data_IF_519792034499
#
_entry.id   IF_519792034499
#
_cell.length_a   1.000
_cell.length_b   1.000
_cell.length_c   1.000
_cell.angle_alpha   90.00
_cell.angle_beta   90.00
_cell.angle_gamma   90.00
#
_symmetry.space_group_name_H-M   'P 1'
#
loop_
_entity.id
_entity.type
_entity.pdbx_description
1 polymer ?
#
# COMPACT_ATOMS: atom_id res chain seq x y z
N UNK A 1 -17.38 -40.27 -6.45
CA UNK A 1 -17.35 -39.05 -7.61
C UNK A 1 -18.12 -38.23 -7.16
N UNK A 2 -17.60 -37.45 -6.94
CA UNK A 2 -17.90 -35.45 -6.39
C UNK A 2 -17.63 -35.34 -5.34
N UNK A 3 -17.07 -34.30 -4.51
CA UNK A 3 -18.03 -33.73 -3.45
C UNK A 3 -16.45 -32.79 -2.87
N UNK A 4 -16.48 -31.26 -3.77
CA UNK A 4 -15.86 -30.52 -3.58
C UNK A 4 -15.18 -29.61 -2.64
N UNK A 5 -14.28 -29.61 -2.09
CA UNK A 5 -13.80 -28.59 -1.04
C UNK A 5 -12.37 -27.93 -1.28
N UNK A 6 -12.50 -27.20 -1.89
CA UNK A 6 -11.61 -25.84 -2.04
C UNK A 6 -11.62 -24.92 -1.10
N UNK A 7 -10.71 -24.23 -0.34
CA UNK A 7 -11.04 -23.56 0.67
C UNK A 7 -9.71 -23.36 1.38
N UNK A 8 -8.83 -23.69 1.50
CA UNK A 8 -8.15 -23.11 2.49
C UNK A 8 -7.34 -21.43 2.53
N UNK A 9 -8.49 -20.88 2.93
CA UNK A 9 -8.52 -19.58 3.18
C UNK A 9 -7.42 -18.71 2.71
N UNK A 10 -7.54 -17.91 2.06
CA UNK A 10 -6.65 -16.72 1.90
C UNK A 10 -6.75 -15.72 2.77
N UNK A 11 -5.82 -15.98 3.65
CA UNK A 11 -5.85 -14.88 5.38
C UNK A 11 -6.20 -13.43 4.68
N UNK A 12 -7.84 -13.70 4.99
CA UNK A 12 -8.17 -12.15 4.60
C UNK A 12 -8.04 -11.15 5.49
N UNK A 13 -7.63 -10.26 5.23
CA UNK A 13 -7.22 -8.80 5.67
C UNK A 13 -8.48 -8.28 6.41
N UNK A 14 -8.16 -8.95 7.70
CA UNK A 14 -9.17 -9.10 9.08
C UNK A 14 -8.59 -7.38 9.92
N UNK A 15 -8.58 -6.11 9.07
CA UNK A 15 -8.83 -4.93 9.75
C UNK A 15 -9.50 -3.95 9.09
N UNK A 16 -10.86 -4.36 8.82
CA UNK A 16 -11.90 -3.36 8.22
C UNK A 16 -11.62 -2.53 9.47
N UNK A 17 -10.60 -1.70 9.70
CA UNK A 17 -10.97 -0.27 10.33
C UNK A 17 -11.89 0.67 10.20
N UNK A 18 -12.63 0.78 11.00
CA UNK A 18 -14.26 1.55 10.35
C UNK A 18 -13.78 2.68 9.94
N UNK A 19 -14.34 3.05 8.71
CA UNK A 19 -14.32 4.04 7.60
C UNK A 19 -14.99 5.37 8.58
N UNK A 20 -15.53 4.81 9.80
CA UNK A 20 -16.01 6.22 10.82
C UNK A 20 -15.23 7.45 10.70
N UNK A 21 -14.15 7.51 10.22
CA UNK A 21 -13.99 9.16 10.40
C UNK A 21 -13.42 9.50 9.28
N UNK A 22 -14.28 10.50 8.11
CA UNK A 22 -13.99 10.77 6.75
C UNK A 22 -13.46 11.85 7.40
N UNK A 23 -13.85 12.76 8.27
CA UNK A 23 -13.89 14.14 8.60
C UNK A 23 -12.67 14.90 9.59
N UNK A 24 -12.02 14.31 9.92
CA UNK A 24 -11.09 14.47 10.82
C UNK A 24 -9.91 14.23 10.27
N UNK A 25 -9.52 13.62 9.70
CA UNK A 25 -8.31 13.21 8.55
C UNK A 25 -7.28 14.42 8.15
N UNK A 26 -8.42 15.48 7.73
CA UNK A 26 -8.00 16.59 7.32
C UNK A 26 -6.47 17.32 7.08
N UNK A 27 -5.61 16.63 7.22
CA UNK A 27 -4.36 17.46 7.21
C UNK A 27 -3.34 16.29 7.22
N UNK A 28 -1.74 16.33 7.14
CA UNK A 28 -0.75 16.18 7.20
C UNK A 28 -0.91 14.95 8.18
N UNK A 29 -0.97 15.69 9.44
CA UNK A 29 -0.91 14.36 10.62
C UNK A 29 -2.13 13.44 9.86
N UNK A 30 -3.18 13.61 10.19
CA UNK A 30 -3.96 12.62 9.65
C UNK A 30 -3.87 11.79 8.87
N UNK A 31 -3.16 11.84 7.74
CA UNK A 31 -2.39 11.53 6.65
C UNK A 31 -1.49 10.21 7.19
N UNK A 32 -0.67 10.69 8.04
CA UNK A 32 0.42 9.91 8.63
C UNK A 32 -0.42 8.99 9.60
N UNK A 33 -1.07 9.46 10.19
CA UNK A 33 -1.89 8.30 11.72
C UNK A 33 -2.82 7.09 10.52
N UNK A 34 -3.47 7.66 9.43
CA UNK A 34 -4.10 6.38 8.62
C UNK A 34 -3.15 5.45 7.73
N UNK A 35 -2.15 6.21 7.28
CA UNK A 35 -1.14 4.97 6.71
C UNK A 35 -0.42 4.40 7.97
N UNK A 36 0.19 4.71 9.34
CA UNK A 36 0.70 3.86 10.20
C UNK A 36 -0.32 2.71 10.69
N UNK A 37 -1.95 3.28 10.69
CA UNK A 37 -3.07 2.22 11.02
C UNK A 37 -2.92 1.52 10.06
N UNK A 38 -3.11 2.03 8.25
CA UNK A 38 -3.38 0.56 7.56
C UNK A 38 -2.43 -0.32 7.28
N UNK A 39 -0.69 0.39 7.60
CA UNK A 39 0.44 -0.49 7.02
C UNK A 39 1.02 -0.67 8.11
N UNK A 40 0.37 -0.38 9.34
CA UNK A 40 1.20 -0.90 10.54
C UNK A 40 3.06 -0.45 10.22
N UNK A 41 2.64 1.12 10.00
CA UNK A 41 3.92 1.42 10.53
C UNK A 41 4.00 2.73 11.56
N UNK A 42 5.10 3.01 11.34
CA UNK A 42 5.62 4.22 12.32
C UNK A 42 6.29 5.43 11.78
N UNK A 43 5.67 5.91 10.65
CA UNK A 43 5.94 7.10 9.61
C UNK A 43 5.75 8.32 10.59
N UNK A 44 6.96 8.83 10.67
CA UNK A 44 7.15 10.39 11.60
C UNK A 44 7.21 11.43 10.69
N UNK A 45 7.42 11.66 9.27
CA UNK A 45 7.35 12.51 8.62
C UNK A 45 6.77 12.61 7.39
N UNK A 46 6.00 13.49 6.72
CA UNK A 46 5.38 12.69 5.26
C UNK A 46 6.58 12.72 4.08
N UNK A 47 7.84 13.09 4.72
CA UNK A 47 8.82 13.18 3.68
C UNK A 47 9.32 11.16 3.59
N UNK A 48 9.11 11.05 4.36
CA UNK A 48 8.96 8.89 4.33
C UNK A 48 8.18 8.28 3.03
N UNK A 49 6.63 9.21 2.91
CA UNK A 49 5.70 9.09 1.91
C UNK A 49 6.34 9.47 0.34
N UNK A 50 7.56 10.32 0.75
CA UNK A 50 7.69 11.05 -0.72
C UNK A 50 8.88 9.82 -1.89
N UNK A 51 9.60 8.73 -0.63
CA UNK A 51 10.23 7.82 -1.52
C UNK A 51 9.37 6.65 -2.06
N UNK A 52 8.14 6.96 -2.17
CA UNK A 52 7.05 6.06 -3.45
C UNK A 52 6.97 4.82 -2.57
N UNK A 53 7.56 4.56 -1.65
CA UNK A 53 7.74 2.81 -1.10
C UNK A 53 6.30 2.14 -0.71
N UNK A 54 5.94 3.55 0.26
CA UNK A 54 4.33 3.02 0.69
C UNK A 54 2.95 3.29 0.01
N UNK A 55 3.66 3.95 -1.27
CA UNK A 55 2.26 3.64 -1.83
C UNK A 55 2.59 2.31 -2.94
N UNK A 56 3.76 1.75 -2.94
CA UNK A 56 3.77 0.43 -3.67
C UNK A 56 2.99 -0.63 -2.48
N UNK A 57 3.09 -0.60 -1.12
CA UNK A 57 2.67 -1.36 -0.38
C UNK A 57 1.24 -1.42 -0.19
N UNK A 58 0.78 -0.34 -0.15
CA UNK A 58 -0.60 0.31 -0.25
C UNK A 58 -1.72 -0.32 -1.63
N UNK A 59 -0.75 0.13 -2.39
CA UNK A 59 -1.55 -0.55 -3.88
C UNK A 59 -1.14 -2.37 -3.99
N UNK A 60 -0.36 -2.70 -3.33
CA UNK A 60 -0.37 -4.35 -3.28
C UNK A 60 -1.37 -5.17 -2.20
N UNK A 61 -1.61 -4.52 -0.67
CA UNK A 61 -2.53 -4.59 -0.44
C UNK A 61 -3.73 -4.30 -0.59
N UNK A 62 -4.05 -3.26 -1.71
CA UNK A 62 -5.54 -3.34 -2.14
C UNK A 62 -5.53 -4.13 -3.35
N UNK A 63 -4.80 -4.82 -4.47
CA UNK A 63 -4.30 -5.45 -5.40
C UNK A 63 -2.93 -6.16 -5.30
N UNK A 64 -3.64 -6.99 -4.17
CA UNK A 64 -2.31 -8.36 -4.03
C UNK A 64 -1.21 -8.61 -5.80
N UNK A 65 -0.42 -8.69 -5.87
CA UNK A 65 0.58 -9.50 -6.76
C UNK A 65 0.81 -8.14 -7.98
N UNK A 66 0.34 -7.27 -8.11
CA UNK A 66 0.19 -6.27 -8.88
C UNK A 66 1.76 -5.35 -8.74
N UNK A 67 2.01 -5.50 -7.67
CA UNK A 67 3.65 -4.27 -7.20
C UNK A 67 4.51 -5.65 -7.37
N UNK A 68 5.60 -5.77 -7.65
CA UNK A 68 6.55 -6.60 -7.38
C UNK A 68 7.36 -5.81 -6.19
N UNK A 69 7.22 -6.52 -4.77
CA UNK A 69 7.40 -6.07 -3.51
C UNK A 69 8.98 -6.42 -3.32
N UNK A 70 9.61 -7.30 -3.67
CA UNK A 70 11.24 -7.63 -3.38
C UNK A 70 12.12 -6.44 -4.40
N UNK A 71 11.10 -5.52 -5.28
CA UNK A 71 12.17 -4.38 -6.36
C UNK A 71 12.00 -3.15 -5.49
N UNK A 72 11.05 -2.98 -4.41
CA UNK A 72 10.99 -1.74 -3.60
C UNK A 72 11.83 -1.45 -3.04
N UNK A 73 12.38 -0.26 -2.97
CA UNK A 73 13.46 0.14 -1.90
C UNK A 73 12.40 1.01 -0.95
N UNK A 74 12.86 0.27 -0.09
CA UNK A 74 11.85 0.86 1.50
C UNK A 74 12.93 2.01 2.61
N UNK A 75 14.50 1.73 1.85
CA UNK A 75 14.89 2.82 2.35
C UNK A 75 15.67 3.89 1.95
N UNK A 76 14.76 4.21 0.34
CA UNK A 76 15.05 5.52 -0.36
C UNK A 76 14.86 6.70 0.57
N UNK A 77 16.39 7.14 0.99
CA UNK A 77 16.11 8.49 1.16
C UNK A 77 16.47 9.71 0.36
N UNK A 78 17.20 9.49 -0.78
CA UNK A 78 17.52 10.61 -1.87
C UNK A 78 16.68 10.35 -2.93
N UNK A 79 16.22 11.60 -3.85
CA UNK A 79 15.59 11.55 -4.82
C UNK A 79 16.26 10.64 -6.27
N UNK A 80 17.16 10.38 -6.13
CA UNK A 80 17.33 9.33 -6.93
C UNK A 80 17.17 8.02 -6.84
N UNK A 81 17.05 7.83 -5.98
CA UNK A 81 16.55 6.49 -5.43
C UNK A 81 15.06 5.80 -5.59
N UNK A 82 14.14 7.24 -5.57
CA UNK A 82 12.47 7.31 -5.64
C UNK A 82 12.40 6.77 -6.86
N UNK A 83 12.98 6.94 -7.93
CA UNK A 83 12.21 7.04 -9.34
C UNK A 83 12.47 5.77 -9.69
N UNK A 84 13.16 4.38 -8.94
CA UNK A 84 12.71 3.27 -9.02
C UNK A 84 11.14 2.74 -8.63
N UNK A 85 11.28 3.31 -6.89
CA UNK A 85 9.64 2.98 -6.81
C UNK A 85 8.44 3.19 -7.63
N UNK A 86 9.01 4.36 -8.39
CA UNK A 86 7.69 5.32 -8.77
C UNK A 86 7.47 4.26 -10.16
N UNK A 87 8.38 3.70 -10.38
CA UNK A 87 8.29 2.99 -11.57
C UNK A 87 7.32 1.89 -11.47
N UNK A 88 7.55 1.21 -10.33
CA UNK A 88 7.12 0.16 -9.94
C UNK A 88 5.78 0.47 -9.59
N UNK A 89 5.11 1.33 -8.92
CA UNK A 89 4.16 1.82 -8.58
C UNK A 89 3.28 2.52 -10.25
N UNK A 90 4.04 2.53 -11.16
CA UNK A 90 3.12 3.06 -12.37
C UNK A 90 2.90 1.62 -13.10
N UNK A 91 3.94 0.55 -12.82
CA UNK A 91 3.46 -0.74 -13.48
C UNK A 91 2.17 -1.08 -12.68
N UNK A 92 2.13 -1.46 -11.45
CA UNK A 92 0.94 -2.25 -10.60
C UNK A 92 0.07 -1.11 -11.17
N UNK A 93 -0.40 -0.01 -11.45
CA UNK A 93 -1.38 0.74 -11.20
C UNK A 93 -1.94 0.73 -12.92
N UNK A 94 -0.97 0.37 -13.60
CA UNK A 94 -1.58 -0.16 -15.18
C UNK A 94 -2.21 -1.58 -15.12
N UNK A 95 -1.11 -2.40 -14.02
CA UNK A 95 -1.75 -4.34 -14.25
C UNK A 95 -3.24 -4.58 -13.13
N UNK A 96 -3.69 -3.01 -12.55
CA UNK A 96 -4.55 -2.76 -11.55
C UNK A 96 -6.32 -2.78 -12.81
N UNK A 97 -5.11 -1.76 -13.61
CA UNK A 97 -6.40 -1.39 -14.17
C UNK A 97 -7.10 -0.02 -14.00
N UNK A 98 -6.07 0.71 -13.12
CA UNK A 98 -6.81 1.58 -12.46
C UNK A 98 -6.14 2.99 -13.23
N UNK A 99 -7.12 3.52 -14.51
CA UNK A 99 -7.05 4.77 -15.04
C UNK A 99 -6.68 5.59 -14.37
N UNK A 100 -6.27 6.94 -14.63
CA UNK A 100 -5.48 8.05 -13.68
C UNK A 100 -6.35 9.35 -13.90
#
# INVERSE_FOLDING_TARGET
>A
MRGDGLGSVASGFSRAGSIADRSARTGRSGLIEWVNTTLELRLSSLDQLQSGAVYCQLLDAYHPGVISMSKVNFGAQFEHEFTPNYKQLQQGLASAHIDK
#
